data_IF_337800164318
#
_entry.id   IF_337800164318
#
_cell.length_a   1.000
_cell.length_b   1.000
_cell.length_c   1.000
_cell.angle_alpha   90.00
_cell.angle_beta   90.00
_cell.angle_gamma   90.00
#
_symmetry.space_group_name_H-M   'P 1'
#
loop_
_entity.id
_entity.type
_entity.pdbx_description
1 polymer ?
#
# COMPACT_ATOMS: atom_id res chain seq x y z
N UNK A 1 27.74 65.82 -4.20
CA UNK A 1 26.42 66.63 -4.90
C UNK A 1 26.10 65.99 -5.64
N UNK A 2 26.56 66.44 -6.78
CA UNK A 2 25.56 65.17 -8.18
C UNK A 2 26.03 64.22 -8.86
N UNK A 3 27.12 63.64 -8.38
CA UNK A 3 27.73 62.57 -8.03
C UNK A 3 26.92 61.29 -7.04
N UNK A 4 26.33 62.44 -5.95
CA UNK A 4 25.39 61.39 -5.17
C UNK A 4 23.78 61.55 -5.50
N UNK A 5 23.75 62.62 -6.41
CA UNK A 5 22.13 61.94 -6.51
C UNK A 5 21.81 61.51 -7.70
N UNK A 6 23.05 61.20 -8.73
CA UNK A 6 22.55 60.44 -9.51
C UNK A 6 22.31 58.61 -9.42
N UNK A 7 23.85 58.43 -7.61
CA UNK A 7 23.82 57.30 -8.05
C UNK A 7 22.70 56.82 -6.95
N UNK A 8 22.07 57.74 -5.77
CA UNK A 8 20.41 57.25 -5.10
C UNK A 8 19.91 57.04 -6.19
N UNK A 9 19.51 57.82 -7.57
CA UNK A 9 18.48 57.64 -8.13
C UNK A 9 18.75 56.04 -9.14
N UNK A 10 20.09 55.60 -9.55
CA UNK A 10 20.45 54.15 -9.74
C UNK A 10 19.92 52.90 -9.13
N UNK A 11 20.24 53.38 -7.54
CA UNK A 11 20.08 52.25 -6.47
C UNK A 11 18.11 52.63 -6.18
N UNK A 12 17.24 53.91 -6.06
CA UNK A 12 15.99 53.31 -6.59
C UNK A 12 15.67 53.10 -7.58
N UNK A 13 16.21 53.37 -8.61
CA UNK A 13 15.52 52.46 -9.87
C UNK A 13 15.59 50.94 -9.43
N UNK A 14 16.65 50.32 -9.31
CA UNK A 14 17.54 49.11 -9.20
C UNK A 14 15.91 48.34 -8.16
N UNK A 15 15.96 49.04 -6.54
CA UNK A 15 14.97 48.87 -5.76
C UNK A 15 13.61 48.22 -6.09
N UNK A 16 12.94 49.27 -7.50
CA UNK A 16 12.24 49.24 -7.71
C UNK A 16 11.53 48.11 -8.48
N UNK A 17 13.27 47.98 -9.68
CA UNK A 17 12.54 46.54 -10.69
C UNK A 17 12.81 45.72 -9.64
N UNK A 18 13.93 45.62 -8.71
CA UNK A 18 13.62 44.18 -7.91
C UNK A 18 12.41 43.66 -7.17
N UNK A 19 11.77 45.21 -6.80
CA UNK A 19 10.24 44.92 -5.99
C UNK A 19 9.52 44.33 -6.90
N UNK A 20 9.48 44.99 -8.29
CA UNK A 20 8.32 44.20 -9.00
C UNK A 20 8.65 42.75 -9.59
N UNK A 21 10.21 42.24 -9.70
CA UNK A 21 10.47 40.84 -10.05
C UNK A 21 9.89 40.16 -8.82
N UNK A 22 9.98 40.67 -7.76
CA UNK A 22 10.16 39.17 -6.26
C UNK A 22 9.17 39.20 -6.24
N UNK A 23 8.00 40.02 -5.83
CA UNK A 23 6.82 39.81 -5.59
C UNK A 23 6.06 38.63 -6.17
N UNK A 24 5.83 38.39 -7.65
CA UNK A 24 5.27 37.82 -8.83
C UNK A 24 6.37 36.50 -8.41
N UNK A 25 7.87 36.83 -8.75
CA UNK A 25 8.31 35.59 -8.43
C UNK A 25 8.30 34.21 -6.99
N UNK A 26 7.99 35.31 -5.93
CA UNK A 26 7.51 34.06 -4.51
C UNK A 26 5.70 33.82 -5.05
N UNK A 27 4.80 34.16 -5.74
CA UNK A 27 3.78 34.07 -5.72
C UNK A 27 3.69 33.04 -6.42
N UNK A 28 4.57 32.73 -7.65
CA UNK A 28 5.13 32.06 -8.64
C UNK A 28 5.87 30.32 -8.44
N UNK A 29 6.92 30.95 -7.70
CA UNK A 29 7.42 29.92 -6.92
C UNK A 29 6.52 28.94 -5.75
N UNK A 30 5.19 29.81 -4.90
CA UNK A 30 4.32 28.82 -3.81
C UNK A 30 3.46 28.54 -5.01
N UNK A 31 3.06 28.83 -6.30
CA UNK A 31 1.68 28.22 -6.74
C UNK A 31 2.70 26.67 -7.42
N UNK A 32 3.97 27.35 -8.00
CA UNK A 32 4.88 25.51 -8.59
C UNK A 32 5.51 24.78 -7.74
N UNK A 33 5.48 25.05 -6.07
CA UNK A 33 5.60 23.90 -5.48
C UNK A 33 4.24 23.27 -5.12
N UNK A 34 3.27 24.22 -4.81
CA UNK A 34 1.93 23.29 -4.48
C UNK A 34 1.27 22.12 -6.08
N UNK A 35 2.13 23.21 -7.18
CA UNK A 35 1.92 21.69 -8.34
C UNK A 35 2.67 20.46 -8.67
N UNK A 36 4.02 20.66 -7.84
CA UNK A 36 4.94 19.74 -7.99
C UNK A 36 4.31 18.99 -6.67
N UNK A 37 3.88 18.90 -5.79
CA UNK A 37 3.13 18.22 -4.41
C UNK A 37 2.37 17.42 -4.43
N UNK A 38 0.94 18.51 -5.95
CA UNK A 38 0.06 17.62 -6.47
C UNK A 38 0.32 16.27 -7.55
N UNK A 39 1.58 16.91 -8.29
CA UNK A 39 1.71 15.93 -9.05
C UNK A 39 2.36 14.46 -8.22
N UNK A 40 3.35 15.11 -7.17
CA UNK A 40 4.20 13.87 -6.57
C UNK A 40 3.24 13.21 -5.68
N UNK A 41 2.02 13.44 -5.38
CA UNK A 41 0.85 12.77 -4.57
C UNK A 41 -0.08 11.96 -5.89
N UNK A 42 0.16 12.19 -7.04
CA UNK A 42 -0.69 11.55 -8.05
C UNK A 42 0.43 10.13 -8.27
N UNK A 43 1.34 10.38 -8.49
CA UNK A 43 2.74 9.23 -8.98
C UNK A 43 3.35 8.66 -7.82
N UNK A 44 2.89 8.90 -6.63
CA UNK A 44 3.10 8.19 -5.32
C UNK A 44 1.80 6.92 -5.57
N UNK A 45 0.62 7.52 -5.64
CA UNK A 45 -0.53 6.92 -5.88
C UNK A 45 -0.55 5.44 -7.07
N UNK A 46 0.15 5.77 -7.96
CA UNK A 46 0.10 4.73 -9.06
C UNK A 46 1.73 4.15 -8.42
N UNK A 47 2.67 4.68 -8.59
CA UNK A 47 3.69 3.86 -7.67
C UNK A 47 2.93 2.49 -6.20
N UNK A 48 2.04 3.25 -5.42
CA UNK A 48 1.51 2.34 -4.87
C UNK A 48 0.86 1.47 -5.41
N UNK A 49 -0.04 1.52 -6.39
CA UNK A 49 -1.17 0.69 -6.78
C UNK A 49 0.07 0.00 -7.69
N UNK A 50 1.05 0.12 -8.59
CA UNK A 50 2.09 -0.50 -9.22
C UNK A 50 2.35 -1.88 -8.54
N UNK A 51 2.81 -1.22 -7.48
CA UNK A 51 3.95 -2.12 -6.34
C UNK A 51 2.75 -3.51 -5.26
N UNK A 52 1.56 -3.00 -5.57
CA UNK A 52 0.26 -4.02 -4.90
C UNK A 52 0.18 -5.01 -5.86
N UNK A 53 0.36 -4.43 -7.56
CA UNK A 53 0.46 -5.52 -8.44
C UNK A 53 1.36 -6.06 -8.92
N UNK A 54 2.68 -5.71 -8.12
CA UNK A 54 3.51 -6.59 -8.53
C UNK A 54 3.83 -7.64 -7.05
N UNK A 55 3.43 -6.87 -5.60
CA UNK A 55 3.04 -8.14 -5.00
C UNK A 55 2.24 -9.19 -5.22
N UNK A 56 1.16 -9.00 -5.75
CA UNK A 56 0.32 -9.71 -6.02
C UNK A 56 0.34 -10.98 -7.25
N UNK A 57 1.33 -10.23 -8.21
CA UNK A 57 1.74 -11.49 -9.38
C UNK A 57 3.04 -12.16 -9.04
N UNK A 58 3.64 -11.71 -7.86
CA UNK A 58 5.01 -12.71 -7.22
C UNK A 58 4.26 -13.50 -6.52
N UNK A 59 3.49 -13.35 -5.75
CA UNK A 59 2.72 -14.15 -4.50
C UNK A 59 1.81 -15.18 -5.77
N UNK A 60 1.20 -14.78 -6.95
CA UNK A 60 0.74 -15.96 -7.66
C UNK A 60 1.57 -16.48 -9.02
N UNK A 61 2.28 -16.03 -8.63
CA UNK A 61 3.55 -16.84 -9.93
C UNK A 61 4.42 -17.98 -8.63
N UNK A 62 4.48 -17.61 -7.48
CA UNK A 62 5.00 -18.64 -6.55
C UNK A 62 4.04 -19.44 -6.05
N UNK A 63 3.02 -19.17 -5.97
CA UNK A 63 1.68 -20.36 -6.20
C UNK A 63 1.34 -21.54 -7.03
N UNK A 64 2.06 -21.07 -8.25
CA UNK A 64 2.64 -22.10 -9.34
C UNK A 64 3.37 -23.17 -9.15
N UNK A 65 4.36 -22.95 -8.81
CA UNK A 65 5.35 -23.93 -8.03
C UNK A 65 4.39 -25.45 -7.87
N UNK A 66 5.39 -26.37 -8.44
CA UNK A 66 4.90 -27.73 -8.14
C UNK A 66 4.44 -28.36 -6.97
N UNK A 67 4.99 -28.01 -5.83
CA UNK A 67 4.97 -28.44 -4.62
C UNK A 67 3.76 -28.19 -4.23
N UNK A 68 3.32 -26.15 -4.59
CA UNK A 68 2.66 -25.89 -3.83
C UNK A 68 0.91 -26.24 -4.45
N UNK A 69 1.20 -26.35 -6.31
CA UNK A 69 -0.13 -26.79 -6.99
C UNK A 69 -0.34 -28.33 -6.46
N UNK A 70 0.39 -29.09 -6.16
CA UNK A 70 -0.25 -30.33 -5.33
C UNK A 70 -0.08 -30.39 -4.33
N UNK A 71 0.08 -29.33 -3.27
CA UNK A 71 -0.66 -29.84 -1.73
C UNK A 71 -1.83 -28.45 -2.01
N UNK A 72 -2.43 -27.57 -3.13
CA UNK A 72 -3.60 -27.10 -2.94
C UNK A 72 -4.36 -28.24 -3.76
N UNK A 73 -3.92 -29.29 -4.45
CA UNK A 73 -4.74 -30.13 -5.10
C UNK A 73 -4.90 -30.91 -4.10
N UNK A 74 -3.92 -31.40 -3.10
CA UNK A 74 -4.61 -32.52 -2.14
C UNK A 74 -5.05 -31.80 -1.13
N UNK A 75 -5.60 -30.25 -1.17
CA UNK A 75 -6.17 -29.88 0.11
C UNK A 75 -7.79 -30.08 -0.41
N UNK A 76 -8.54 -29.58 -2.25
CA UNK A 76 -9.10 -29.76 -2.67
C UNK A 76 -9.79 -31.55 -2.66
N UNK A 77 -8.79 -32.47 -2.56
CA UNK A 77 -9.64 -33.60 -2.33
C UNK A 77 -9.22 -34.38 -1.37
N UNK A 78 -8.94 -33.54 0.09
CA UNK A 78 -9.41 -33.89 1.63
C UNK A 78 -8.14 -34.95 1.53
N UNK A 79 -7.37 -34.87 0.96
CA UNK A 79 -5.89 -36.10 1.07
C UNK A 79 -5.05 -35.06 2.01
N UNK A 80 -4.07 -36.25 3.07
CA UNK A 80 -2.84 -35.47 4.05
C UNK A 80 -2.58 -34.67 2.86
N UNK A 81 -1.51 -33.96 3.50
CA UNK A 81 -0.17 -33.56 2.73
C UNK A 81 0.98 -34.13 3.71
N UNK A 82 2.12 -34.09 2.79
CA UNK A 82 3.22 -34.25 3.95
C UNK A 82 3.90 -32.89 4.43
N UNK A 83 5.19 -32.96 5.34
CA UNK A 83 5.81 -32.13 5.74
C UNK A 83 5.98 -31.09 4.85
N UNK A 84 6.85 -31.35 3.90
CA UNK A 84 7.42 -30.19 2.55
C UNK A 84 5.77 -29.39 2.20
N UNK A 85 5.08 -29.87 2.11
CA UNK A 85 3.60 -29.80 1.33
C UNK A 85 3.33 -28.41 2.30
N UNK A 86 3.16 -29.16 3.75
CA UNK A 86 2.17 -28.32 4.41
C UNK A 86 3.17 -26.79 4.93
N UNK A 87 4.12 -27.04 5.38
CA UNK A 87 5.41 -26.02 5.31
C UNK A 87 5.55 -25.00 4.18
N UNK A 88 5.56 -25.71 2.94
CA UNK A 88 5.52 -24.75 1.47
C UNK A 88 4.08 -23.82 1.81
N UNK A 89 3.05 -24.42 1.98
CA UNK A 89 1.81 -23.68 1.89
C UNK A 89 1.28 -22.72 3.28
N UNK A 90 2.21 -23.23 4.49
CA UNK A 90 2.19 -21.86 5.54
C UNK A 90 3.20 -20.89 5.58
N UNK A 91 4.50 -21.18 4.66
CA UNK A 91 5.34 -19.83 4.03
C UNK A 91 4.71 -18.81 3.03
N UNK A 92 4.13 -19.99 2.36
CA UNK A 92 3.24 -19.35 0.75
C UNK A 92 1.89 -18.14 1.57
N UNK A 93 1.24 -18.53 2.23
CA UNK A 93 0.38 -18.06 3.01
C UNK A 93 0.79 -16.88 3.70
N UNK A 94 1.75 -16.99 4.78
CA UNK A 94 2.79 -16.02 6.02
C UNK A 94 3.05 -14.62 4.85
N UNK A 95 3.41 -14.68 3.45
CA UNK A 95 3.89 -14.48 2.57
C UNK A 95 2.25 -13.74 1.99
N UNK A 96 1.23 -13.87 1.50
CA UNK A 96 0.26 -13.55 1.41
C UNK A 96 0.07 -12.40 2.34
N UNK A 97 0.26 -12.83 3.52
CA UNK A 97 -0.68 -12.31 5.00
C UNK A 97 0.43 -10.70 5.07
N UNK A 98 1.57 -10.85 4.58
CA UNK A 98 2.89 -9.60 4.48
C UNK A 98 2.41 -8.64 3.34
N UNK A 99 2.04 -9.12 2.41
CA UNK A 99 1.55 -8.54 1.34
C UNK A 99 0.43 -7.72 1.55
N UNK A 100 -1.03 -8.34 2.43
CA UNK A 100 -2.09 -7.56 2.55
C UNK A 100 -1.95 -6.59 3.92
N UNK A 101 -0.77 -6.79 4.59
CA UNK A 101 -0.48 -6.15 6.08
C UNK A 101 0.28 -4.73 5.07
N UNK A 102 0.88 -5.16 4.04
CA UNK A 102 1.78 -3.88 3.21
C UNK A 102 0.32 -3.09 2.86
N UNK A 103 -0.29 -3.79 1.94
CA UNK A 103 -1.88 -2.90 1.38
C UNK A 103 -2.23 -2.37 2.55
N UNK A 104 -2.88 -2.26 3.90
CA UNK A 104 -2.80 -1.83 5.24
C UNK A 104 -2.78 -0.63 5.30
N UNK A 105 -0.69 -0.53 4.82
CA UNK A 105 -0.38 0.58 5.39
C UNK A 105 -0.37 1.73 4.47
N UNK A 106 -0.52 1.21 3.27
CA UNK A 106 -0.43 2.05 2.18
C UNK A 106 -1.63 2.76 2.29
N UNK A 107 -3.35 1.92 2.54
CA UNK A 107 -4.69 2.87 2.92
C UNK A 107 -4.11 3.43 4.48
N UNK A 108 -4.06 3.28 4.98
CA UNK A 108 -3.15 4.33 5.91
C UNK A 108 -2.66 6.10 5.75
N UNK A 109 -1.92 5.62 4.61
CA UNK A 109 -1.03 6.90 4.08
C UNK A 109 -1.97 7.62 3.18
N UNK A 110 -3.45 7.17 2.80
CA UNK A 110 -3.95 7.83 1.66
C UNK A 110 -3.77 7.49 0.03
N UNK A 111 -3.02 6.46 -0.37
CA UNK A 111 -2.37 6.10 -1.14
C UNK A 111 -3.26 5.14 -2.07
N UNK A 112 -4.30 3.95 -1.24
CA UNK A 112 -5.29 3.53 -1.90
C UNK A 112 -6.15 4.21 -0.90
N UNK A 113 -7.31 4.86 -1.78
CA UNK A 113 -8.84 4.87 -1.06
C UNK A 113 -9.70 3.63 -0.83
N UNK A 114 -10.65 4.44 0.29
CA UNK A 114 -11.87 3.49 1.03
C UNK A 114 -12.80 2.30 0.49
N UNK A 115 -13.11 2.39 -0.72
CA UNK A 115 -13.31 1.84 -1.76
C UNK A 115 -12.57 0.48 -2.49
N UNK A 116 -11.11 1.24 -2.78
CA UNK A 116 -10.24 -0.28 -2.94
C UNK A 116 -9.75 -0.98 -1.72
N UNK A 117 -9.69 -0.22 -0.88
CA UNK A 117 -9.18 -1.11 1.16
C UNK A 117 -9.94 -2.07 1.15
N UNK A 118 -11.82 -1.06 0.92
CA UNK A 118 -13.14 -2.20 1.78
C UNK A 118 -13.02 -3.63 0.16
N UNK A 119 -12.65 -3.52 -0.85
CA UNK A 119 -12.49 -4.57 -1.79
C UNK A 119 -11.18 -5.60 -1.61
N UNK A 120 -10.42 -5.14 -1.06
CA UNK A 120 -9.04 -5.83 -0.79
C UNK A 120 -9.51 -6.90 1.00
N UNK A 121 -9.86 -5.91 1.31
CA UNK A 121 -10.72 -6.58 2.91
C UNK A 121 -11.17 -7.53 2.71
N UNK A 122 -12.20 -7.45 1.90
CA UNK A 122 -13.10 -8.71 1.31
C UNK A 122 -12.68 -9.93 0.71
N UNK A 123 -11.01 -9.24 -0.21
CA UNK A 123 -10.36 -10.39 -0.78
C UNK A 123 -9.52 -11.29 0.35
N UNK A 124 -9.37 -10.57 1.37
CA UNK A 124 -8.30 -11.07 2.80
C UNK A 124 -9.40 -11.77 2.78
N UNK A 125 -10.26 -11.90 3.41
CA UNK A 125 -11.34 -12.52 4.42
C UNK A 125 -11.86 -13.89 3.66
N UNK A 126 -11.74 -13.74 1.84
CA UNK A 126 -11.97 -15.22 1.76
C UNK A 126 -10.91 -15.85 1.48
N UNK A 127 -9.50 -15.64 2.23
CA UNK A 127 -8.72 -16.56 2.50
C UNK A 127 -8.96 -17.25 3.47
N UNK A 128 -9.96 -17.48 4.07
CA UNK A 128 -9.92 -18.05 5.61
C UNK A 128 -11.12 -18.72 5.93
N UNK A 129 -12.17 -18.89 4.25
CA UNK A 129 -13.54 -19.26 4.01
C UNK A 129 -12.75 -21.26 4.01
N UNK A 130 -13.87 -21.83 5.23
CA UNK A 130 -13.66 -23.25 4.59
C UNK A 130 -12.11 -23.39 4.60
N UNK A 131 -11.11 -23.02 5.17
CA UNK A 131 -9.48 -23.15 5.43
C UNK A 131 -9.39 -22.83 6.59
N UNK A 132 -9.01 -24.59 6.71
CA UNK A 132 -8.23 -24.69 8.43
C UNK A 132 -6.88 -24.49 9.08
N UNK A 133 -6.25 -24.87 7.95
CA UNK A 133 -5.06 -24.43 7.58
C UNK A 133 -4.99 -22.83 7.59
N UNK A 134 -5.48 -22.25 6.95
CA UNK A 134 -4.73 -20.84 7.08
C UNK A 134 -5.67 -20.11 8.27
N UNK A 135 -6.42 -20.30 9.05
CA UNK A 135 -7.16 -20.20 10.08
C UNK A 135 -5.94 -20.72 11.52
N UNK A 136 -5.37 -21.98 11.46
CA UNK A 136 -3.80 -22.34 11.89
C UNK A 136 -3.31 -21.45 11.70
N UNK A 137 -2.45 -20.97 10.15
CA UNK A 137 -1.66 -20.20 10.23
C UNK A 137 -1.85 -18.99 10.99
N UNK A 138 -3.00 -18.15 10.52
CA UNK A 138 -3.68 -16.99 11.15
C UNK A 138 -3.12 -16.76 12.85
N UNK A 139 -3.69 -17.88 13.11
CA UNK A 139 -3.77 -17.93 14.96
C UNK A 139 -2.35 -18.16 15.71
N UNK A 140 -1.84 -18.33 14.96
CA UNK A 140 0.14 -18.70 15.64
C UNK A 140 1.08 -18.16 14.46
N UNK A 141 0.84 -16.96 13.82
CA UNK A 141 1.18 -15.27 13.75
C UNK A 141 0.98 -14.21 13.96
N UNK A 142 -0.56 -13.72 14.03
CA UNK A 142 -1.38 -12.66 14.64
C UNK A 142 -0.21 -11.92 15.49
N UNK A 143 0.24 -12.39 16.33
CA UNK A 143 1.12 -11.57 17.43
C UNK A 143 2.21 -10.86 16.54
N UNK A 144 2.59 -11.40 15.21
CA UNK A 144 4.32 -10.50 14.48
C UNK A 144 3.56 -9.52 13.51
N UNK A 145 2.47 -9.20 13.31
CA UNK A 145 1.47 -8.13 13.08
C UNK A 145 1.19 -7.10 13.71
N UNK A 146 0.61 -5.81 12.56
CA UNK A 146 0.48 -4.47 13.45
C UNK A 146 -0.87 -5.17 14.09
N UNK A 147 -1.28 -4.50 15.67
CA UNK A 147 -2.08 -4.98 15.97
C UNK A 147 -3.39 -3.91 15.28
N UNK A 148 -3.48 -3.35 14.68
CA UNK A 148 -4.49 -3.18 14.18
C UNK A 148 -4.97 -3.51 12.64
N UNK A 149 -3.97 -3.59 11.78
CA UNK A 149 -4.34 -4.91 11.01
C UNK A 149 -4.64 -5.97 11.62
N UNK A 150 -4.18 -6.64 12.67
CA UNK A 150 -4.52 -7.79 13.09
C UNK A 150 -6.13 -8.26 13.90
N UNK A 151 -7.10 -6.60 14.33
CA UNK A 151 -8.06 -6.86 14.67
C UNK A 151 -8.59 -6.46 13.18
N UNK A 152 -8.34 -6.30 12.14
CA UNK A 152 -9.34 -5.89 11.08
C UNK A 152 -9.24 -7.64 10.01
N UNK A 153 -8.11 -8.49 10.23
CA UNK A 153 -7.95 -9.87 9.86
C UNK A 153 -9.42 -10.43 10.84
N UNK A 154 -8.95 -10.77 12.09
CA UNK A 154 -9.68 -11.05 13.17
C UNK A 154 -11.89 -10.67 12.96
N UNK A 155 -11.11 -9.24 12.35
CA UNK A 155 -13.42 -9.10 12.04
C UNK A 155 -13.47 -9.08 10.33
N UNK A 156 -12.69 -9.57 9.66
CA UNK A 156 -12.99 -10.04 8.13
C UNK A 156 -12.95 -11.86 8.27
N UNK A 157 -12.53 -12.46 9.24
CA UNK A 157 -12.46 -13.89 9.65
C UNK A 157 -14.01 -14.13 10.07
N UNK A 158 -14.71 -13.09 11.61
CA UNK A 158 -15.61 -13.67 11.72
C UNK A 158 -17.31 -12.90 11.46
N UNK A 159 -17.10 -12.07 10.36
CA UNK A 159 -17.92 -12.08 9.76
C UNK A 159 -18.37 -12.69 9.16
N UNK A 160 -17.18 -13.28 8.22
CA UNK A 160 -17.32 -14.49 7.16
C UNK A 160 -17.58 -16.29 7.50
N UNK A 161 -17.48 -16.13 8.64
CA UNK A 161 -17.82 -17.51 9.20
C UNK A 161 -19.08 -18.25 8.82
N UNK A 162 -19.98 -17.49 8.90
CA UNK A 162 -21.59 -17.81 8.18
C UNK A 162 -21.91 -17.52 7.01
N UNK A 163 -20.66 -17.04 6.03
CA UNK A 163 -21.37 -16.52 4.69
C UNK A 163 -21.33 -17.28 3.76
N UNK A 164 -20.99 -18.12 3.98
CA UNK A 164 -20.70 -19.23 3.26
C UNK A 164 -21.41 -20.69 3.85
N UNK A 165 -21.74 -21.25 4.79
CA UNK A 165 -22.72 -22.35 5.25
C UNK A 165 -24.26 -21.95 4.39
N UNK A 166 -23.67 -23.00 3.30
CA UNK A 166 -24.71 -23.51 2.30
C UNK A 166 -24.97 -25.09 3.00
#
# INVERSE_FOLDING_TARGET
>A
MEFEMEFEYWIELVNKIVNIITGPAVIFSVWFLVAQIRTQIKVGKAASRQSIAEAHQEVTLAGLDPLLMKAKLKLIKKEKLSIDEEVGLRIHMTAILRARENHFYQHKMGMLDDEEWKTMRKALGTLFIDNQLNLDIWKKSKSTFNPEFASIVDEEIDMRKDTFRK
#
